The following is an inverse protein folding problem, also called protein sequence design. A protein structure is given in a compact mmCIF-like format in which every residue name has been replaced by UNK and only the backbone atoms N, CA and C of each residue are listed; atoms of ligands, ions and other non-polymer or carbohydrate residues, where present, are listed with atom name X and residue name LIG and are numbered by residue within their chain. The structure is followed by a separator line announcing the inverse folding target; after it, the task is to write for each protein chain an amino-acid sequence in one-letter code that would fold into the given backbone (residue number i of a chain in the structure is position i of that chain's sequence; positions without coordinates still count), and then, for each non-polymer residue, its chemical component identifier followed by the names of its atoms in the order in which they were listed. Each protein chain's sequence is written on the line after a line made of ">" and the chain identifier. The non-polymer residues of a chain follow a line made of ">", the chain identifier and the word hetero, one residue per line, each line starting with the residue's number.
data_IF_077512306194
#
_entry.id   IF_077512306194
#
_cell.length_a   1.000
_cell.length_b   1.000
_cell.length_c   1.000
_cell.angle_alpha   90.00
_cell.angle_beta   90.00
_cell.angle_gamma   90.00
#
_symmetry.space_group_name_H-M   'P 1'
#
loop_
_entity.id
_entity.type
_entity.pdbx_description
1 polymer ?
#
# COMPACT_ATOMS: atom_id res chain seq x y z
N UNK A 1 -16.96 -11.11 -21.56
CA UNK A 1 -17.30 -10.55 -20.88
C UNK A 1 -16.59 -11.09 -19.62
N UNK A 2 -15.92 -12.35 -19.67
CA UNK A 2 -14.75 -12.71 -19.01
C UNK A 2 -13.02 -11.50 -18.74
N UNK A 3 -13.18 -10.79 -20.05
CA UNK A 3 -11.76 -10.22 -19.75
C UNK A 3 -11.88 -8.73 -19.39
N UNK A 4 -13.71 -8.68 -19.14
CA UNK A 4 -13.61 -7.39 -18.26
C UNK A 4 -13.62 -7.50 -16.65
N UNK A 5 -14.03 -8.59 -16.88
CA UNK A 5 -14.47 -9.07 -15.27
C UNK A 5 -12.91 -9.09 -14.19
N UNK A 6 -12.03 -10.09 -15.12
CA UNK A 6 -10.54 -10.11 -14.71
C UNK A 6 -10.06 -8.61 -14.56
N UNK A 7 -9.97 -7.57 -15.83
CA UNK A 7 -9.89 -6.65 -15.50
C UNK A 7 -9.90 -5.77 -14.56
N UNK A 8 -11.75 -5.67 -13.95
CA UNK A 8 -12.27 -5.71 -13.00
C UNK A 8 -12.05 -6.11 -11.38
N UNK A 9 -11.18 -7.38 -11.41
CA UNK A 9 -10.83 -7.83 -10.71
C UNK A 9 -9.32 -7.97 -10.09
N UNK A 10 -8.37 -7.35 -11.15
CA UNK A 10 -7.45 -7.20 -11.02
C UNK A 10 -7.25 -5.49 -10.91
N UNK A 11 -7.94 -4.67 -10.64
CA UNK A 11 -7.93 -3.16 -10.52
C UNK A 11 -7.79 -3.16 -8.52
N UNK A 12 -6.71 -2.62 -8.30
CA UNK A 12 -6.26 -2.62 -7.03
C UNK A 12 -6.95 -2.14 -6.18
N UNK A 13 -8.10 -1.83 -6.46
CA UNK A 13 -9.29 -1.30 -6.31
C UNK A 13 -10.16 -2.10 -4.92
N UNK A 14 -10.13 -3.49 -5.82
CA UNK A 14 -10.87 -4.76 -5.37
C UNK A 14 -10.02 -4.71 -4.12
N UNK A 15 -8.75 -4.91 -3.85
CA UNK A 15 -7.64 -5.61 -2.90
C UNK A 15 -7.08 -4.19 -1.65
N UNK A 16 -8.33 -3.20 -1.97
CA UNK A 16 -7.93 -2.52 -0.92
C UNK A 16 -8.33 -2.97 0.30
N UNK A 17 -7.37 -2.55 1.43
CA UNK A 17 -8.22 -2.95 2.62
C UNK A 17 -8.45 -1.74 3.58
N UNK A 18 -9.18 -2.05 4.35
CA UNK A 18 -9.52 -0.65 5.18
C UNK A 18 -8.43 -0.54 6.08
N UNK A 19 -7.45 -0.77 6.70
CA UNK A 19 -5.95 0.17 6.71
C UNK A 19 -5.64 1.22 5.68
N UNK A 20 -5.21 0.66 4.61
CA UNK A 20 -5.19 1.15 3.73
C UNK A 20 -5.64 2.17 3.24
N UNK A 21 -6.96 2.11 3.50
CA UNK A 21 -7.92 3.25 2.53
C UNK A 21 -7.77 4.59 3.66
N UNK A 22 -7.86 4.07 5.33
CA UNK A 22 -6.99 5.02 6.30
C UNK A 22 -5.95 5.87 5.76
N UNK A 23 -5.11 5.33 5.44
CA UNK A 23 -3.72 5.69 5.53
C UNK A 23 -3.63 6.41 4.22
N UNK A 24 -4.30 6.11 3.38
CA UNK A 24 -4.52 6.77 2.22
C UNK A 24 -5.23 8.26 1.93
N UNK A 25 -6.17 8.32 2.77
CA UNK A 25 -7.12 9.54 3.20
C UNK A 25 -5.78 10.66 3.80
N UNK A 26 -5.23 9.80 5.39
CA UNK A 26 -4.27 10.02 5.76
C UNK A 26 -2.98 10.74 4.95
N UNK A 27 -2.63 10.35 3.66
CA UNK A 27 -1.28 10.55 3.13
C UNK A 27 -1.84 12.24 2.19
N UNK A 28 -3.37 11.76 1.63
CA UNK A 28 -4.29 13.03 1.21
C UNK A 28 -3.71 14.27 2.19
N UNK A 29 -4.25 14.18 2.95
CA UNK A 29 -4.23 15.30 4.12
C UNK A 29 -3.01 15.73 4.82
N UNK A 30 -1.63 14.76 4.32
CA UNK A 30 -0.88 15.47 4.73
C UNK A 30 -0.40 16.39 3.50
N UNK A 31 -0.62 16.04 2.40
CA UNK A 31 -0.08 16.46 0.94
C UNK A 31 -1.08 18.03 0.90
N UNK A 32 -2.28 17.83 1.49
CA UNK A 32 -3.11 19.10 1.49
C UNK A 32 -2.54 20.12 2.25
N UNK A 33 -2.11 19.66 3.28
CA UNK A 33 -1.24 20.47 4.85
C UNK A 33 -0.29 21.23 4.43
N UNK A 34 0.82 20.48 3.37
CA UNK A 34 2.46 20.48 2.71
C UNK A 34 1.80 21.53 1.89
N UNK A 35 0.96 21.46 0.89
CA UNK A 35 1.03 22.00 0.02
C UNK A 35 0.11 23.69 -0.20
N UNK A 36 -1.73 23.55 0.24
CA UNK A 36 -2.46 24.50 0.86
C UNK A 36 -1.97 25.40 1.87
N UNK A 37 -1.56 24.58 2.69
CA UNK A 37 -1.01 25.23 4.41
C UNK A 37 0.71 25.65 4.03
N UNK A 38 1.44 24.94 3.61
CA UNK A 38 2.57 25.47 3.63
C UNK A 38 3.22 24.63 5.03
N UNK A 39 2.63 23.74 5.54
CA UNK A 39 3.60 23.20 6.63
C UNK A 39 4.54 22.56 6.33
N UNK A 40 5.90 22.69 6.70
CA UNK A 40 6.95 21.81 6.68
C UNK A 40 7.03 21.64 5.31
N UNK A 41 6.94 22.18 3.73
CA UNK A 41 6.70 21.85 2.45
C UNK A 41 7.86 20.81 2.02
N UNK A 42 8.94 21.22 2.21
CA UNK A 42 10.09 20.38 2.01
C UNK A 42 9.85 19.12 2.30
N UNK A 43 9.57 18.66 4.03
CA UNK A 43 10.03 17.83 4.19
C UNK A 43 8.62 17.06 3.78
N UNK A 44 7.33 17.58 4.35
CA UNK A 44 5.91 16.93 5.10
C UNK A 44 5.23 16.20 3.24
N UNK A 45 5.68 17.29 2.40
CA UNK A 45 5.31 16.66 0.96
C UNK A 45 5.77 15.63 0.31
N UNK A 46 7.27 14.84 0.58
CA UNK A 46 7.90 14.09 0.36
C UNK A 46 7.43 13.01 0.97
N UNK A 47 6.90 12.71 2.72
CA UNK A 47 6.17 12.18 3.55
C UNK A 47 4.72 11.93 3.10
N UNK A 48 4.22 12.56 2.79
CA UNK A 48 3.03 12.41 2.35
C UNK A 48 2.68 11.31 1.02
N UNK A 49 3.46 11.99 0.24
CA UNK A 49 3.90 10.97 -1.17
C UNK A 49 4.38 9.46 -0.94
N UNK A 50 5.56 9.40 0.26
CA UNK A 50 5.75 8.14 0.65
C UNK A 50 4.84 7.66 0.94
N UNK A 51 3.71 8.05 1.67
CA UNK A 51 3.05 7.63 2.51
C UNK A 51 1.69 7.00 1.70
N UNK A 52 1.46 7.76 0.42
CA UNK A 52 0.53 7.33 -0.83
C UNK A 52 1.19 6.10 -1.43
N UNK A 53 2.53 6.30 -1.83
CA UNK A 53 2.72 5.14 -2.40
C UNK A 53 2.90 3.49 -1.74
N UNK A 54 3.47 3.86 -0.12
CA UNK A 54 3.65 2.30 0.49
C UNK A 54 2.23 2.18 0.48
N UNK A 55 0.78 2.67 0.62
CA UNK A 55 -0.56 2.05 0.99
C UNK A 55 -1.28 2.23 -0.40
N UNK A 56 -0.89 1.84 -1.67
CA UNK A 56 -1.34 1.32 -2.92
C UNK A 56 -1.48 0.08 -2.73
N UNK A 57 -2.62 -0.66 -3.06
CA UNK A 57 -2.97 -1.79 -2.49
C UNK A 57 -2.17 -2.97 -3.71
N UNK A 58 -1.41 -3.75 -3.10
CA UNK A 58 -0.84 -4.70 -3.95
C UNK A 58 0.30 -4.09 -4.78
N UNK A 59 0.53 -3.03 -4.54
CA UNK A 59 1.84 -2.67 -5.24
C UNK A 59 3.20 -3.20 -4.89
N UNK A 60 3.31 -3.71 -3.55
CA UNK A 60 4.51 -3.57 -2.65
C UNK A 60 5.60 -3.09 -2.74
N UNK A 61 5.40 -1.73 -3.28
CA UNK A 61 6.47 -0.68 -3.33
C UNK A 61 7.14 -0.88 -2.02
N UNK A 62 6.52 -0.25 -0.68
CA UNK A 62 7.47 -0.39 0.33
C UNK A 62 7.67 -1.89 1.58
N UNK A 63 7.42 -2.96 0.65
CA UNK A 63 7.60 -3.87 1.38
C UNK A 63 8.97 -4.66 1.15
N UNK A 64 9.68 -5.44 2.29
CA UNK A 64 10.46 -5.91 1.56
C UNK A 64 10.04 -7.34 1.07
N UNK A 65 10.83 -8.00 0.54
CA UNK A 65 10.90 -9.43 0.06
C UNK A 65 10.21 -10.59 0.82
N UNK A 66 10.74 -10.48 2.66
CA UNK A 66 9.71 -11.32 3.45
C UNK A 66 8.05 -10.41 3.74
N UNK A 67 8.60 -9.44 3.74
CA UNK A 67 6.96 -8.86 4.40
C UNK A 67 6.25 -9.11 3.05
N UNK A 68 6.47 -8.84 2.34
CA UNK A 68 5.68 -9.26 0.48
C UNK A 68 4.86 -10.34 0.78
N UNK A 69 5.55 -11.60 1.18
CA UNK A 69 5.67 -13.03 1.10
C UNK A 69 4.63 -13.04 2.25
N UNK A 70 4.76 -12.64 3.46
CA UNK A 70 4.01 -12.55 4.59
C UNK A 70 2.38 -12.01 4.49
N UNK A 71 2.25 -11.03 3.54
CA UNK A 71 1.18 -10.34 3.02
C UNK A 71 0.40 -11.22 1.55
N UNK A 72 1.28 -12.18 1.45
CA UNK A 72 1.05 -12.96 0.20
C UNK A 72 0.13 -14.61 0.58
N UNK A 73 -0.11 -14.43 1.85
CA UNK A 73 -0.56 -15.58 2.87
C UNK A 73 -0.21 -17.55 2.18
N UNK A 74 0.88 -17.46 1.28
CA UNK A 74 1.11 -18.70 0.99
C UNK A 74 1.40 -19.27 1.99
N UNK A 75 0.65 -20.30 2.48
CA UNK A 75 0.35 -21.38 3.39
C UNK A 75 1.90 -22.59 3.44
N UNK A 76 2.56 -22.99 2.33
CA UNK A 76 3.99 -23.44 1.80
C UNK A 76 4.98 -22.92 1.90
N UNK A 77 4.86 -21.41 1.57
CA UNK A 77 6.02 -20.67 1.85
C UNK A 77 6.21 -20.08 3.44
N UNK A 78 4.90 -20.09 4.11
CA UNK A 78 4.84 -19.49 5.23
C UNK A 78 5.06 -21.02 6.37
N UNK A 79 4.95 -21.89 6.15
CA UNK A 79 5.85 -23.17 6.67
C UNK A 79 7.18 -23.55 6.68
N UNK A 80 7.74 -23.14 5.30
CA UNK A 80 9.07 -22.95 4.93
C UNK A 80 9.99 -21.86 6.00
N UNK A 81 9.43 -20.40 6.18
CA UNK A 81 10.24 -19.58 7.09
C UNK A 81 9.81 -19.97 8.71
N UNK A 82 8.86 -20.48 9.04
CA UNK A 82 8.42 -20.70 10.39
C UNK A 82 9.54 -21.99 10.47
N UNK A 83 9.66 -22.70 9.92
CA UNK A 83 11.00 -23.96 10.10
C UNK A 83 12.49 -23.28 10.24
N UNK A 84 12.19 -22.28 9.88
CA UNK A 84 13.54 -21.29 10.00
C UNK A 84 14.10 -20.39 10.83
N UNK A 85 12.97 -19.77 11.54
CA UNK A 85 12.99 -18.88 12.67
C UNK A 85 13.57 -19.48 13.76
#
# INVERSE_FOLDING_TARGET
>A
MESLNALLQGMGLMHLGTGQAIMLLVSLLLLWLAIAKKFEPLLLLPIGFGGLLSNIPEAGMALTALESLLAHHDAGQLAVIAAKL
#
